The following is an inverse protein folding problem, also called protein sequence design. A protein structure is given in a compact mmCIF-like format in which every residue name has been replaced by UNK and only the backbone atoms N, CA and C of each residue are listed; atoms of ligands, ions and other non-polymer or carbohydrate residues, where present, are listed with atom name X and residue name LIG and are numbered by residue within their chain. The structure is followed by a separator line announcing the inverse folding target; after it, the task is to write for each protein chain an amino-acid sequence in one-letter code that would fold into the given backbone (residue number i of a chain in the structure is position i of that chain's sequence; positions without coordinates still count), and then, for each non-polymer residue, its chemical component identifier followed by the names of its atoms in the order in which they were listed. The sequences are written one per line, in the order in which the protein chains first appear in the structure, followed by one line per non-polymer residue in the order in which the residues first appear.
data_IF_449036941930
#
_entry.id   IF_449036941930
#
_cell.length_a   1.000
_cell.length_b   1.000
_cell.length_c   1.000
_cell.angle_alpha   90.00
_cell.angle_beta   90.00
_cell.angle_gamma   90.00
#
_symmetry.space_group_name_H-M   'P 1'
#
loop_
_entity.id
_entity.type
_entity.pdbx_description
1 polymer ?
#
# COMPACT_ATOMS: atom_id res chain seq x y z
N UNK A 1 3.82 -13.79 -11.34
CA UNK A 1 2.64 -13.28 -10.36
C UNK A 1 1.57 -12.81 -11.55
N UNK A 2 2.05 -12.27 -12.32
CA UNK A 2 0.99 -12.00 -13.45
C UNK A 2 0.03 -12.82 -13.76
N UNK A 3 0.35 -14.23 -14.25
CA UNK A 3 -0.55 -15.03 -14.40
C UNK A 3 -1.42 -15.26 -13.78
N UNK A 4 -1.38 -15.77 -12.12
CA UNK A 4 -2.17 -15.46 -11.62
C UNK A 4 -3.25 -13.89 -11.41
N UNK A 5 -2.73 -12.95 -11.27
CA UNK A 5 -3.64 -11.49 -11.72
C UNK A 5 -4.49 -11.71 -12.61
N UNK A 6 -3.92 -11.89 -13.95
CA UNK A 6 -4.57 -12.33 -15.05
C UNK A 6 -5.61 -13.34 -14.82
N UNK A 7 -5.74 -14.17 -14.36
CA UNK A 7 -6.87 -15.48 -14.16
C UNK A 7 -7.68 -14.91 -13.40
N UNK A 8 -7.51 -13.69 -12.44
CA UNK A 8 -8.74 -13.39 -11.58
C UNK A 8 -9.62 -11.98 -12.42
N UNK A 9 -8.86 -11.25 -13.41
CA UNK A 9 -9.36 -10.21 -13.92
C UNK A 9 -10.28 -10.77 -15.07
N UNK A 10 -11.26 -9.74 -15.42
CA UNK A 10 -12.30 -9.95 -16.26
C UNK A 10 -12.43 -8.51 -16.64
N UNK A 11 -13.51 -8.09 -17.99
CA UNK A 11 -13.98 -6.75 -18.59
C UNK A 11 -14.80 -5.74 -17.61
N UNK A 12 -14.71 -6.27 -16.36
CA UNK A 12 -15.17 -5.27 -15.69
C UNK A 12 -14.20 -4.97 -13.97
N UNK A 13 -13.48 -6.13 -13.73
CA UNK A 13 -12.02 -6.06 -13.27
C UNK A 13 -10.92 -6.20 -13.60
N UNK A 14 -10.03 -5.33 -13.25
CA UNK A 14 -8.42 -5.54 -13.43
C UNK A 14 -8.12 -5.53 -12.10
N UNK A 15 -7.13 -7.18 -11.81
CA UNK A 15 -6.60 -7.61 -11.05
C UNK A 15 -4.88 -6.89 -11.62
N UNK A 16 -4.44 -6.09 -10.51
CA UNK A 16 -3.07 -5.54 -10.48
C UNK A 16 -2.29 -6.41 -9.77
N UNK A 17 -0.97 -7.10 -10.26
CA UNK A 17 -0.08 -8.26 -9.31
C UNK A 17 0.81 -6.82 -8.49
N UNK A 18 0.71 -7.45 -7.27
CA UNK A 18 1.13 -6.40 -6.17
C UNK A 18 1.78 -7.35 -5.26
N UNK A 19 2.49 -7.20 -4.53
CA UNK A 19 3.24 -7.62 -3.15
C UNK A 19 3.24 -6.95 -3.06
N UNK A 20 3.26 -7.36 -0.92
CA UNK A 20 3.78 -6.25 0.28
C UNK A 20 5.27 -7.40 0.78
N UNK A 21 6.73 -6.69 0.68
CA UNK A 21 8.12 -7.49 0.79
C UNK A 21 7.88 -7.37 2.17
N UNK A 22 8.32 -7.68 2.84
CA UNK A 22 8.91 -7.79 4.27
C UNK A 22 10.45 -7.50 4.54
N UNK A 23 10.75 -6.54 4.04
CA UNK A 23 12.32 -6.17 4.67
C UNK A 23 13.01 -6.02 5.83
N UNK A 24 14.51 -6.81 5.62
CA UNK A 24 15.30 -6.47 6.88
C UNK A 24 15.27 -7.29 8.16
N UNK A 25 15.62 -7.80 8.83
CA UNK A 25 15.90 -9.41 9.50
C UNK A 25 14.94 -8.51 11.08
N UNK A 26 14.54 -9.10 12.33
CA UNK A 26 14.16 -8.80 12.96
C UNK A 26 13.90 -7.66 13.63
N UNK A 27 15.48 -6.80 13.77
CA UNK A 27 15.16 -5.93 14.48
C UNK A 27 15.05 -4.52 13.56
N UNK A 28 15.49 -4.61 11.94
CA UNK A 28 14.82 -3.88 11.18
C UNK A 28 13.77 -4.06 9.97
N UNK A 29 12.58 -4.78 10.99
CA UNK A 29 12.31 -5.51 9.48
C UNK A 29 10.71 -4.12 9.11
N UNK A 30 10.92 -3.84 7.56
CA UNK A 30 9.80 -2.62 7.01
C UNK A 30 9.24 -2.85 6.05
N UNK A 31 8.06 -2.90 6.09
CA UNK A 31 7.04 -3.12 5.08
C UNK A 31 7.10 -2.36 4.13
N UNK A 32 7.31 -2.85 2.75
CA UNK A 32 6.88 -2.06 1.51
C UNK A 32 6.30 -2.59 0.37
N UNK A 33 4.85 -1.71 -0.10
CA UNK A 33 4.40 -2.22 -0.97
C UNK A 33 4.43 -2.32 -2.61
N UNK A 34 5.00 -3.12 -3.26
CA UNK A 34 4.99 -3.06 -4.61
C UNK A 34 4.28 -3.24 -5.35
N UNK A 35 3.72 -2.41 -6.58
CA UNK A 35 2.45 -2.61 -7.87
C UNK A 35 3.09 -2.83 -8.89
N UNK A 36 3.08 -3.44 -9.93
CA UNK A 36 2.98 -4.22 -10.86
C UNK A 36 4.22 -4.71 -11.51
N UNK A 37 4.57 -5.86 -9.91
CA UNK A 37 5.77 -6.98 -10.57
C UNK A 37 5.33 -7.90 -11.55
N UNK A 38 6.46 -8.09 -12.59
CA UNK A 38 6.57 -9.57 -13.08
C UNK A 38 6.68 -10.52 -12.67
N UNK A 39 7.75 -10.85 -11.56
CA UNK A 39 8.22 -11.46 -10.89
C UNK A 39 8.21 -11.43 -9.64
N UNK A 40 7.91 -12.74 -8.67
CA UNK A 40 8.06 -12.22 -7.29
C UNK A 40 9.29 -11.92 -6.56
N UNK A 41 9.23 -11.22 -5.67
CA UNK A 41 10.45 -10.92 -4.55
C UNK A 41 10.49 -11.26 -3.59
N UNK A 42 11.86 -11.82 -2.92
CA UNK A 42 11.39 -12.79 -1.72
C UNK A 42 11.47 -11.98 -0.47
N UNK A 43 10.86 -12.05 0.49
CA UNK A 43 10.69 -11.80 1.90
C UNK A 43 12.16 -11.61 2.83
N UNK A 44 12.30 -11.25 3.75
CA UNK A 44 13.40 -10.58 4.39
C UNK A 44 15.09 -10.74 3.97
N UNK A 45 14.88 -10.03 2.72
CA UNK A 45 15.79 -9.35 2.12
C UNK A 45 16.34 -8.15 2.25
N UNK A 46 17.32 -7.47 2.32
CA UNK A 46 17.61 -6.09 2.55
C UNK A 46 16.70 -5.41 1.92
N UNK A 47 16.41 -4.04 2.73
CA UNK A 47 15.68 -3.00 2.44
C UNK A 47 16.13 -2.35 0.66
N UNK A 48 18.03 -2.38 0.86
CA UNK A 48 18.05 -2.01 -0.53
C UNK A 48 18.46 -2.86 -1.67
N UNK A 49 18.15 -3.90 -1.13
CA UNK A 49 18.17 -5.37 -2.16
C UNK A 49 16.26 -5.05 -2.95
N UNK A 50 15.29 -5.53 -1.83
CA UNK A 50 14.06 -5.11 -2.42
C UNK A 50 13.58 -3.83 -3.27
N UNK A 51 14.36 -2.83 -3.00
CA UNK A 51 14.17 -1.41 -3.66
C UNK A 51 14.57 -1.54 -5.20
N UNK A 52 16.01 -2.22 -5.41
CA UNK A 52 16.57 -2.77 -6.16
C UNK A 52 15.64 -3.45 -7.20
N UNK A 53 15.28 -4.64 -6.68
CA UNK A 53 14.24 -5.51 -7.17
C UNK A 53 12.71 -4.79 -8.18
N UNK A 54 12.46 -3.84 -7.42
CA UNK A 54 11.46 -2.85 -7.53
C UNK A 54 11.31 -1.71 -8.71
N UNK A 55 12.95 -1.64 -9.13
CA UNK A 55 13.16 -0.52 -9.68
C UNK A 55 13.63 -1.56 -11.07
N UNK A 56 14.08 -2.74 -11.61
CA UNK A 56 13.98 -3.62 -12.11
C UNK A 56 12.92 -3.80 -13.03
N UNK A 57 11.95 -4.04 -12.28
CA UNK A 57 10.78 -4.53 -12.37
C UNK A 57 9.82 -3.65 -12.73
N UNK A 58 10.43 -1.91 -12.49
CA UNK A 58 9.56 -0.86 -13.27
C UNK A 58 8.49 -0.47 -12.41
N UNK A 59 8.09 -1.41 -10.75
CA UNK A 59 7.39 -1.39 -9.74
C UNK A 59 6.86 0.24 -9.73
N UNK A 60 5.28 0.30 -9.04
CA UNK A 60 5.46 1.47 -8.09
C UNK A 60 5.47 1.13 -6.56
N UNK A 61 6.42 1.88 -5.65
CA UNK A 61 6.77 1.77 -4.77
C UNK A 61 5.99 2.17 -3.45
N UNK A 62 5.10 1.55 -2.95
CA UNK A 62 3.81 2.63 -1.82
C UNK A 62 4.75 2.43 -0.23
N UNK A 63 4.38 2.64 0.44
CA UNK A 63 4.69 2.82 2.02
C UNK A 63 3.01 2.49 3.11
N UNK A 64 2.83 1.48 3.17
CA UNK A 64 2.04 0.95 3.65
C UNK A 64 1.81 1.42 5.13
N UNK A 65 0.82 1.88 5.57
CA UNK A 65 0.61 1.78 7.28
C UNK A 65 2.05 2.60 7.69
N UNK A 66 2.74 3.61 7.51
CA UNK A 66 3.68 4.35 8.00
C UNK A 66 4.20 4.45 9.50
N UNK A 67 5.42 4.08 10.07
CA UNK A 67 5.15 4.04 11.77
C UNK A 67 4.21 3.64 12.73
N UNK A 68 3.60 2.28 12.13
CA UNK A 68 2.61 1.36 12.33
C UNK A 68 3.71 0.21 12.88
N UNK A 69 3.59 0.28 14.28
CA UNK A 69 4.64 -0.72 14.85
C UNK A 69 6.20 -0.20 14.97
N UNK A 70 7.03 -1.72 14.62
CA UNK A 70 8.53 -1.42 14.21
C UNK A 70 7.77 -1.72 12.81
N UNK A 71 7.17 -1.99 11.97
CA UNK A 71 7.50 -2.60 11.10
C UNK A 71 7.17 -2.07 9.78
N UNK A 72 6.83 -0.58 9.29
CA UNK A 72 7.21 -0.12 8.57
C UNK A 72 7.73 0.70 8.51
N UNK A 73 8.43 1.54 7.49
CA UNK A 73 8.71 3.33 7.48
C UNK A 73 8.45 4.21 8.55
N UNK A 74 9.17 4.50 9.19
CA UNK A 74 9.55 5.61 9.62
C UNK A 74 9.06 6.93 8.81
N UNK A 75 8.67 7.96 9.58
CA UNK A 75 9.06 9.67 8.93
C UNK A 75 10.80 9.48 8.01
N UNK A 76 12.09 9.71 8.93
CA UNK A 76 13.24 9.83 8.74
C UNK A 76 13.31 9.11 7.60
N UNK A 77 12.72 7.72 7.43
CA UNK A 77 13.02 6.75 6.58
C UNK A 77 12.81 7.22 4.93
N UNK A 78 11.18 7.58 5.32
CA UNK A 78 10.50 8.18 3.95
C UNK A 78 10.93 9.15 3.57
N UNK A 79 11.50 10.53 4.29
CA UNK A 79 12.13 11.12 3.76
C UNK A 79 13.66 11.19 2.84
N UNK A 80 14.05 10.12 3.86
CA UNK A 80 15.58 9.46 2.71
C UNK A 80 15.56 9.26 1.49
N UNK A 81 14.13 8.55 1.62
CA UNK A 81 14.11 8.01 0.38
C UNK A 81 12.90 8.45 -0.37
N UNK A 82 12.36 9.93 -0.59
CA UNK A 82 11.36 10.31 -0.98
C UNK A 82 11.35 9.89 -2.49
N UNK A 83 12.75 10.52 -3.40
CA UNK A 83 12.50 10.15 -4.61
C UNK A 83 12.31 8.87 -5.11
N UNK A 84 12.18 7.41 -4.33
CA UNK A 84 12.26 6.05 -4.85
C UNK A 84 10.81 5.84 -4.56
N UNK A 85 9.35 6.77 -3.78
CA UNK A 85 8.09 6.09 -3.05
C UNK A 85 7.42 6.91 -4.11
N UNK A 86 6.47 6.32 -4.54
CA UNK A 86 5.48 6.64 -4.97
C UNK A 86 4.35 7.21 -4.30
N UNK A 87 4.29 6.48 -3.52
CA UNK A 87 3.11 6.67 -2.54
C UNK A 87 3.42 6.58 -0.88
N UNK A 88 2.45 7.36 0.19
CA UNK A 88 2.41 6.88 1.20
C UNK A 88 0.98 6.80 1.50
N UNK A 89 1.03 5.35 2.38
CA UNK A 89 -0.85 5.26 2.96
C UNK A 89 -1.21 6.29 4.02
N UNK A 90 -2.34 6.93 3.55
CA UNK A 90 -2.76 7.69 4.68
C UNK A 90 -4.22 7.45 5.09
N UNK A 91 -4.96 6.20 4.60
CA UNK A 91 -5.53 5.64 5.19
C UNK A 91 -5.58 4.20 5.05
N UNK A 92 -5.68 3.63 6.29
CA UNK A 92 -6.07 2.27 6.22
C UNK A 92 -7.18 1.40 7.10
N UNK A 93 -7.82 0.62 6.30
CA UNK A 93 -9.09 0.68 7.38
C UNK A 93 -9.21 -0.59 8.76
N UNK A 94 -8.02 -0.92 8.80
CA UNK A 94 -7.39 -2.14 9.68
C UNK A 94 -6.60 -1.05 11.00
N UNK A 95 -6.19 0.05 10.48
CA UNK A 95 -5.52 0.86 11.47
C UNK A 95 -7.19 1.96 12.36
N UNK A 96 -5.98 2.12 13.68
CA UNK A 96 -6.96 2.97 14.89
C UNK A 96 -7.10 4.47 14.05
N UNK A 97 -8.45 5.34 14.68
CA UNK A 97 -8.12 6.57 14.27
C UNK A 97 -7.04 7.46 14.56
N UNK A 98 -6.43 7.38 15.22
CA UNK A 98 -4.99 7.91 15.56
C UNK A 98 -3.80 7.36 15.04
N UNK A 99 -4.00 6.36 15.21
CA UNK A 99 -2.85 6.03 13.81
C UNK A 99 -2.90 6.40 12.22
N UNK A 100 -4.37 6.00 11.69
CA UNK A 100 -4.68 6.85 10.64
C UNK A 100 -4.33 8.36 10.34
N UNK A 101 -4.60 9.23 11.54
CA UNK A 101 -4.38 10.50 11.51
C UNK A 101 -2.69 10.43 11.96
N UNK A 102 -2.10 9.40 12.25
CA UNK A 102 -0.20 9.98 12.49
C UNK A 102 -0.10 9.32 10.84
N UNK A 103 -0.05 8.37 9.85
CA UNK A 103 0.10 7.80 8.63
C UNK A 103 -0.14 9.42 7.53
N UNK A 104 -1.21 10.18 8.21
CA UNK A 104 -1.88 11.07 7.54
C UNK A 104 0.18 12.75 7.53
N UNK A 105 -0.38 12.75 8.76
CA UNK A 105 0.83 13.60 9.50
C UNK A 105 2.07 13.50 8.84
N UNK A 106 2.67 11.96 8.88
CA UNK A 106 3.39 11.62 7.85
C UNK A 106 4.00 11.57 6.18
N UNK A 107 3.22 11.90 6.07
CA UNK A 107 2.83 11.79 4.36
C UNK A 107 2.88 13.42 3.90
N UNK A 108 1.54 14.21 4.88
CA UNK A 108 2.24 15.84 4.91
C UNK A 108 3.57 16.22 4.55
N UNK A 109 4.28 15.56 6.32
CA UNK A 109 5.69 15.91 7.11
C UNK A 109 6.52 15.65 5.62
N UNK A 110 6.38 15.01 4.53
CA UNK A 110 7.28 14.53 4.06
C UNK A 110 6.93 14.65 2.62
N UNK A 111 6.18 15.28 2.21
CA UNK A 111 5.20 16.12 0.79
C UNK A 111 5.01 14.56 -0.05
N UNK A 112 4.74 13.83 0.56
CA UNK A 112 4.44 12.40 -0.55
C UNK A 112 3.02 12.52 -0.57
N UNK A 113 2.99 11.69 -2.24
CA UNK A 113 1.21 11.89 -2.29
C UNK A 113 0.49 10.57 -1.57
N UNK A 114 -0.76 10.74 -1.09
CA UNK A 114 -1.43 9.84 -0.37
C UNK A 114 -1.95 8.88 -1.17
N UNK A 115 -2.26 7.23 -0.63
CA UNK A 115 -3.03 6.41 -0.58
C UNK A 115 -4.22 5.60 0.05
N UNK A 116 -4.76 4.96 -0.34
CA UNK A 116 -5.91 4.30 1.14
C UNK A 116 -6.25 2.82 0.29
N UNK A 117 -5.99 1.79 1.39
CA UNK A 117 -7.25 0.66 1.64
C UNK A 117 -7.48 0.34 2.43
N UNK A 118 -7.71 -1.25 1.80
CA UNK A 118 -8.69 -1.57 2.67
C UNK A 118 -7.60 -2.49 3.76
N UNK A 119 -6.84 -2.92 3.58
CA UNK A 119 -5.36 -3.67 4.01
C UNK A 119 -6.01 -4.88 4.66
N UNK A 120 -7.40 -5.91 3.87
CA UNK A 120 -8.42 -6.46 4.37
C UNK A 120 -7.39 -7.80 4.16
N UNK A 121 -7.65 -8.59 5.95
CA UNK A 121 -7.31 -9.83 6.22
C UNK A 121 -8.87 -10.46 5.97
N UNK A 122 -9.52 -10.22 6.63
CA UNK A 122 -10.90 -10.82 6.36
C UNK A 122 -11.97 -10.50 5.02
N UNK A 123 -12.72 -11.10 4.26
CA UNK A 123 -13.56 -11.11 3.46
C UNK A 123 -14.22 -10.00 3.49
N UNK A 124 -14.60 -9.53 4.70
CA UNK A 124 -15.39 -8.63 4.98
C UNK A 124 -15.11 -6.73 5.07
N UNK A 125 -13.94 -7.23 4.87
CA UNK A 125 -12.82 -5.69 4.55
C UNK A 125 -12.71 -5.13 3.35
N UNK A 126 -12.88 -6.15 2.66
CA UNK A 126 -12.75 -5.73 0.68
C UNK A 126 -13.71 -4.68 0.19
N UNK A 127 -12.92 -3.77 -0.09
CA UNK A 127 -13.75 -2.36 -0.41
C UNK A 127 -14.35 -1.54 0.47
N UNK A 128 -13.74 -1.44 1.67
CA UNK A 128 -14.31 -0.87 2.64
C UNK A 128 -13.08 0.48 2.80
N UNK A 129 -12.12 0.58 2.17
CA UNK A 129 -11.25 2.19 1.58
C UNK A 129 -10.62 1.51 0.14
N UNK A 130 -11.11 2.32 -0.44
CA UNK A 130 -9.88 2.61 -1.91
C UNK A 130 -9.22 3.88 -1.96
N UNK A 131 -8.43 3.85 -3.37
CA UNK A 131 -8.14 5.70 -4.05
C UNK A 131 -8.64 5.41 -5.26
N UNK A 132 -9.33 6.67 -5.82
CA UNK A 132 -10.01 6.92 -6.55
C UNK A 132 -8.93 8.19 -7.11
N UNK A 133 -8.50 7.63 -8.56
CA UNK A 133 -7.90 8.59 -9.26
C UNK A 133 -8.77 9.43 -9.87
N UNK A 134 -8.04 10.88 -10.46
CA UNK A 134 -8.73 11.57 -11.14
C UNK A 134 -9.15 11.49 -12.64
N UNK A 135 -8.96 10.36 -13.62
CA UNK A 135 -8.82 9.82 -14.54
C UNK A 135 -9.27 8.44 -14.70
N UNK A 136 -9.96 7.54 -15.78
CA UNK A 136 -10.17 6.49 -16.00
C UNK A 136 -8.40 5.54 -16.14
N UNK A 137 -8.18 4.59 -15.43
CA UNK A 137 -7.18 4.09 -16.20
C UNK A 137 -7.89 2.22 -16.48
N UNK A 138 -7.02 2.29 -17.93
CA UNK A 138 -7.79 0.65 -18.71
C UNK A 138 -6.49 0.24 -18.60
N UNK A 139 -6.17 -1.18 -17.00
CA UNK A 139 -5.53 -2.21 -16.97
C UNK A 139 -4.20 -1.68 -16.34
N UNK A 140 -3.53 -2.90 -15.88
CA UNK A 140 -2.14 -2.65 -14.82
C UNK A 140 -1.18 -1.93 -14.99
N UNK A 141 -0.34 -1.59 -16.73
CA UNK A 141 0.49 -0.36 -16.99
C UNK A 141 -0.06 1.29 -16.49
N UNK A 142 -0.98 1.22 -16.96
CA UNK A 142 -1.81 2.91 -16.53
C UNK A 142 -1.88 2.93 -14.98
N UNK A 143 -2.42 2.10 -14.10
CA UNK A 143 -2.29 1.61 -12.68
C UNK A 143 -0.57 2.21 -12.29
N UNK A 144 -0.11 1.35 -12.37
CA UNK A 144 1.74 1.78 -12.22
C UNK A 144 2.15 3.26 -12.49
N UNK A 145 1.73 3.25 -13.66
CA UNK A 145 2.10 4.52 -14.11
C UNK A 145 1.60 5.83 -13.18
N UNK A 146 0.08 5.81 -13.05
CA UNK A 146 -0.58 6.55 -12.09
C UNK A 146 -0.06 6.81 -11.29
N UNK A 147 0.61 6.15 -10.45
CA UNK A 147 0.97 5.82 -9.25
C UNK A 147 2.39 6.56 -9.47
N UNK A 148 3.38 5.74 -10.37
CA UNK A 148 4.73 6.48 -10.38
C UNK A 148 4.78 8.23 -10.87
N UNK A 149 3.89 8.70 -11.33
CA UNK A 149 3.92 9.76 -12.09
C UNK A 149 3.29 11.02 -11.36
N UNK A 150 2.35 10.39 -9.86
CA UNK A 150 1.95 11.33 -9.30
C UNK A 150 0.21 11.48 -9.39
N UNK A 151 -0.45 10.71 -10.48
CA UNK A 151 -1.32 11.46 -10.89
C UNK A 151 -2.70 11.80 -9.71
N UNK A 152 -3.12 12.80 -10.07
CA UNK A 152 -3.87 13.07 -8.62
C UNK A 152 -5.08 12.08 -8.57
N UNK A 153 -5.11 11.61 -7.08
CA UNK A 153 -6.28 10.70 -6.64
C UNK A 153 -6.83 11.32 -5.09
N UNK A 154 -7.59 10.82 -4.80
CA UNK A 154 -8.65 11.09 -3.78
C UNK A 154 -8.69 9.71 -3.15
N UNK A 155 -8.44 9.53 -1.39
CA UNK A 155 -8.66 8.49 -0.56
C UNK A 155 -9.76 8.49 -0.11
N UNK A 156 -10.93 7.63 -0.49
CA UNK A 156 -12.24 6.95 -0.08
C UNK A 156 -12.43 5.61 0.83
N UNK A 157 -13.39 6.29 2.22
CA UNK A 157 -13.63 5.05 2.92
C UNK A 157 -15.30 4.56 3.03
N UNK A 158 -15.75 3.74 3.06
CA UNK A 158 -17.10 3.55 3.59
C UNK A 158 -17.28 4.21 4.71
N UNK A 159 -18.32 4.99 5.35
CA UNK A 159 -19.21 5.45 6.42
C UNK A 159 -20.20 4.57 7.10
N UNK A 160 -20.21 5.09 8.52
CA UNK A 160 -21.40 4.87 9.46
C UNK A 160 -20.41 3.72 10.47
N UNK A 161 -21.71 3.20 11.17
CA UNK A 161 -20.85 2.10 12.55
C UNK A 161 -20.57 0.72 11.64
N UNK A 162 -21.39 0.14 10.67
CA UNK A 162 -21.08 -0.80 9.89
C UNK A 162 -19.29 -1.22 9.74
N UNK A 163 -18.58 0.12 8.99
CA UNK A 163 -17.33 0.21 8.79
C UNK A 163 -16.76 0.07 9.66
N UNK A 164 -17.49 0.66 10.65
CA UNK A 164 -16.30 1.19 12.31
C UNK A 164 -16.08 -0.36 12.80
N UNK A 165 -16.94 -1.07 13.14
CA UNK A 165 -17.40 -2.44 13.09
C UNK A 165 -16.72 -3.39 12.48
N UNK A 166 -16.49 -3.31 11.47
CA UNK A 166 -15.84 -3.85 10.22
C UNK A 166 -13.79 -3.79 10.66
N UNK A 167 -13.63 -2.22 10.80
CA UNK A 167 -12.37 -2.08 10.87
C UNK A 167 -12.12 -2.70 12.48
N UNK A 168 -12.69 -2.98 13.69
CA UNK A 168 -12.59 -2.97 14.87
C UNK A 168 -11.77 -4.60 14.78
N UNK A 169 -12.95 -5.49 14.13
CA UNK A 169 -12.89 -6.83 13.97
C UNK A 169 -11.42 -7.21 12.87
N UNK A 170 -11.49 -6.07 11.77
CA UNK A 170 -9.90 -6.45 11.14
C UNK A 170 -8.69 -6.00 11.97
N UNK A 171 -8.88 -4.92 12.87
CA UNK A 171 -7.76 -4.72 14.12
C UNK A 171 -7.67 -6.01 15.20
N UNK A 172 -8.65 -6.27 15.00
CA UNK A 172 -8.78 -7.67 16.28
C UNK A 172 -7.97 -8.84 15.71
N UNK A 173 -7.67 -9.31 14.26
CA UNK A 173 -7.22 -10.15 13.85
C UNK A 173 -5.49 -10.14 13.89
N UNK A 174 -5.44 -9.09 14.61
CA UNK A 174 -4.03 -8.64 14.87
C UNK A 174 -3.46 -9.48 16.01
N UNK A 175 -4.52 -10.31 16.61
CA UNK A 175 -4.36 -11.22 18.09
C UNK A 175 -4.66 -12.58 17.49
N UNK A 176 -4.71 -13.01 16.48
CA UNK A 176 -4.97 -14.69 15.98
C UNK A 176 -3.46 -14.84 15.33
#
# INVERSE_FOLDING_TARGET
IRDRAARFSDDDLTVVPAREVFTGDWGNRRHVLAIGLSDPVPDYITFEAAMAEFDRQDAAVLVPHPGFATISLTRPEIAAHADRLSAVETYNTKLLPHQNARTRRIAEATGQPGFGSSYAHLRGTVGEAWTVFDAALDGVDEVVDAFRTGLSRTVVHRGGAAHQIRGMVEFAHLAY
#
